data_IF_576224986795
#
_entry.id   IF_576224986795
#
_cell.length_a   1.000
_cell.length_b   1.000
_cell.length_c   1.000
_cell.angle_alpha   90.00
_cell.angle_beta   90.00
_cell.angle_gamma   90.00
#
_symmetry.space_group_name_H-M   'P 1'
#
loop_
_entity.id
_entity.type
_entity.pdbx_description
1 polymer ?
#
# COMPACT_ATOMS: atom_id res chain seq x y z
N UNK A 1 30.65 -45.60 -19.92
CA UNK A 1 30.54 -44.37 -19.47
C UNK A 1 30.30 -43.53 -20.67
N UNK A 2 29.61 -42.70 -20.82
CA UNK A 2 29.16 -41.70 -22.33
C UNK A 2 28.72 -40.68 -21.35
N UNK A 3 29.88 -39.51 -21.63
CA UNK A 3 29.42 -37.60 -20.47
C UNK A 3 28.91 -37.17 -22.27
N UNK A 4 27.58 -37.42 -22.00
CA UNK A 4 26.92 -36.43 -22.87
C UNK A 4 27.20 -34.85 -22.45
N UNK A 5 28.05 -34.10 -23.12
CA UNK A 5 28.38 -32.33 -23.12
C UNK A 5 27.32 -31.75 -23.28
N UNK A 6 26.87 -31.02 -22.43
CA UNK A 6 25.58 -29.85 -22.14
C UNK A 6 26.08 -28.62 -22.58
N UNK A 7 25.23 -28.85 -24.63
CA UNK A 7 25.55 -27.38 -25.08
C UNK A 7 24.98 -26.14 -24.40
N UNK A 8 26.22 -25.58 -24.03
CA UNK A 8 25.83 -24.26 -23.36
C UNK A 8 24.76 -23.71 -24.65
N UNK A 9 23.55 -22.54 -23.72
CA UNK A 9 22.77 -22.03 -24.84
C UNK A 9 23.37 -20.57 -25.03
N UNK A 10 24.22 -20.04 -25.63
CA UNK A 10 24.32 -19.03 -26.29
C UNK A 10 23.11 -18.03 -25.74
N UNK A 11 23.13 -17.04 -24.68
CA UNK A 11 22.09 -16.06 -24.79
C UNK A 11 22.29 -14.52 -25.87
N UNK A 12 21.32 -14.82 -26.44
CA UNK A 12 21.43 -13.90 -27.28
C UNK A 12 21.80 -12.20 -26.78
N UNK A 13 22.51 -11.14 -27.22
CA UNK A 13 22.65 -10.25 -26.92
C UNK A 13 21.73 -8.96 -26.74
N UNK A 14 21.45 -9.06 -25.45
CA UNK A 14 20.23 -7.88 -25.15
C UNK A 14 20.61 -6.88 -26.09
N UNK A 15 19.54 -6.54 -26.62
CA UNK A 15 19.71 -5.40 -27.54
C UNK A 15 18.58 -4.45 -26.71
N UNK A 16 19.20 -2.70 -27.03
CA UNK A 16 19.17 -1.57 -26.27
C UNK A 16 18.41 -0.16 -27.51
N UNK A 17 17.70 0.30 -26.87
CA UNK A 17 16.89 1.56 -27.64
C UNK A 17 18.02 2.61 -27.82
N UNK A 18 18.49 3.49 -29.21
CA UNK A 18 19.23 4.89 -29.15
C UNK A 18 18.66 5.51 -29.14
N UNK A 19 18.74 6.43 -29.18
CA UNK A 19 18.35 7.58 -29.60
C UNK A 19 19.54 8.25 -30.70
N UNK A 20 19.38 8.58 -31.96
CA UNK A 20 20.59 8.88 -32.83
C UNK A 20 20.00 10.40 -33.26
N UNK A 21 21.17 11.13 -33.94
CA UNK A 21 20.73 12.13 -34.49
C UNK A 21 21.92 12.41 -35.54
N UNK A 22 21.71 12.23 -36.88
CA UNK A 22 22.89 12.71 -38.05
C UNK A 22 22.88 14.03 -38.75
N UNK A 23 22.90 13.81 -40.41
CA UNK A 23 22.86 14.33 -41.28
C UNK A 23 22.87 13.84 -42.35
N UNK A 24 22.21 13.73 -43.61
CA UNK A 24 21.74 12.60 -44.43
C UNK A 24 22.71 13.82 -45.36
N UNK A 25 22.86 12.78 -46.75
CA UNK A 25 23.98 13.51 -47.72
C UNK A 25 23.64 14.57 -48.58
N UNK A 26 22.65 15.41 -48.08
CA UNK A 26 22.19 16.66 -48.30
C UNK A 26 22.72 17.49 -47.12
N UNK A 27 23.08 17.48 -45.92
CA UNK A 27 23.56 17.86 -44.83
C UNK A 27 21.85 17.95 -44.01
N UNK A 28 21.01 17.79 -44.27
CA UNK A 28 20.04 17.67 -43.29
C UNK A 28 20.06 17.08 -42.31
N UNK A 29 19.64 17.88 -41.01
CA UNK A 29 19.64 17.08 -39.87
C UNK A 29 17.96 15.72 -39.66
N UNK A 30 18.56 14.53 -39.49
CA UNK A 30 17.41 13.52 -39.36
C UNK A 30 18.29 13.37 -37.75
N UNK A 31 16.79 12.65 -37.13
CA UNK A 31 16.82 11.94 -36.00
C UNK A 31 15.82 11.17 -35.83
N UNK A 32 16.11 9.78 -35.03
CA UNK A 32 15.76 8.68 -34.93
C UNK A 32 16.16 7.35 -33.92
N UNK A 33 15.27 6.78 -33.71
CA UNK A 33 15.67 5.78 -32.48
C UNK A 33 15.70 4.10 -33.29
N UNK A 34 16.81 3.34 -32.40
CA UNK A 34 17.44 2.38 -33.50
C UNK A 34 17.04 1.28 -32.26
N UNK A 35 17.12 0.05 -32.13
CA UNK A 35 17.31 -0.96 -31.95
C UNK A 35 18.66 -1.93 -31.83
N UNK A 36 19.52 -1.64 -30.88
CA UNK A 36 20.70 -2.21 -31.29
C UNK A 36 21.46 -3.34 -30.21
N UNK A 37 22.38 -3.92 -30.23
CA UNK A 37 23.62 -4.49 -29.32
C UNK A 37 24.50 -3.43 -28.57
N UNK A 38 24.17 -2.03 -29.40
CA UNK A 38 25.78 -1.25 -29.01
C UNK A 38 25.75 -0.30 -29.54
N UNK A 39 26.52 0.70 -29.46
CA UNK A 39 26.47 2.04 -29.36
C UNK A 39 27.34 2.00 -31.38
N UNK A 40 28.18 1.03 -31.48
CA UNK A 40 29.56 1.21 -32.94
C UNK A 40 28.61 0.24 -33.90
N UNK A 41 27.51 -0.74 -33.47
CA UNK A 41 26.57 -1.35 -34.60
C UNK A 41 25.24 -0.29 -34.71
N UNK A 42 25.27 0.70 -34.16
CA UNK A 42 24.29 1.58 -34.70
C UNK A 42 24.99 2.67 -35.69
N UNK A 43 25.73 3.29 -35.42
CA UNK A 43 26.76 4.05 -35.80
C UNK A 43 27.08 3.48 -37.39
N UNK A 44 27.57 2.11 -37.25
CA UNK A 44 27.60 1.64 -38.71
C UNK A 44 26.44 0.72 -39.48
N UNK A 45 25.60 0.90 -39.12
CA UNK A 45 24.01 0.64 -39.96
C UNK A 45 23.56 2.09 -40.22
N UNK A 46 24.01 3.76 -39.24
CA UNK A 46 23.09 4.55 -39.87
C UNK A 46 24.45 5.36 -41.09
N UNK A 47 25.51 4.58 -40.76
CA UNK A 47 26.80 4.90 -41.78
C UNK A 47 26.19 4.48 -43.47
N UNK A 48 26.16 2.96 -42.92
CA UNK A 48 25.84 1.85 -44.40
C UNK A 48 24.47 3.00 -45.09
N UNK A 49 23.63 3.90 -44.44
CA UNK A 49 22.28 4.36 -44.86
C UNK A 49 22.36 5.93 -45.30
N UNK A 50 24.31 5.95 -45.25
CA UNK A 50 24.47 6.96 -45.73
C UNK A 50 24.43 8.38 -44.34
N UNK A 51 24.01 8.22 -43.53
CA UNK A 51 23.76 9.24 -42.39
C UNK A 51 25.42 9.70 -41.52
N UNK A 52 25.85 10.44 -41.59
CA UNK A 52 26.83 11.01 -40.65
C UNK A 52 26.19 11.32 -39.29
N UNK A 53 26.45 10.46 -38.76
CA UNK A 53 26.34 10.18 -37.11
C UNK A 53 26.88 11.18 -36.31
N UNK A 54 25.82 12.60 -35.91
CA UNK A 54 26.55 13.56 -35.24
C UNK A 54 26.80 12.83 -33.39
N UNK A 55 25.23 12.27 -33.20
CA UNK A 55 25.29 11.94 -31.63
C UNK A 55 24.59 10.81 -31.58
N UNK A 56 24.71 9.60 -30.66
CA UNK A 56 24.20 8.66 -30.17
C UNK A 56 24.02 8.54 -28.19
N UNK A 57 23.15 8.32 -28.36
CA UNK A 57 22.97 8.19 -27.25
C UNK A 57 22.08 6.63 -26.66
N UNK A 58 22.87 5.96 -25.69
CA UNK A 58 21.38 4.63 -24.98
C UNK A 58 21.02 5.56 -24.84
N UNK A 59 19.58 5.63 -25.16
CA UNK A 59 18.54 5.72 -24.41
C UNK A 59 18.33 5.44 -22.85
N UNK A 60 18.57 6.10 -21.64
CA UNK A 60 18.35 5.47 -20.38
C UNK A 60 17.11 5.11 -20.29
N UNK A 61 16.59 4.13 -20.78
CA UNK A 61 15.19 3.63 -20.20
C UNK A 61 15.31 4.23 -18.48
N UNK A 62 14.63 5.30 -18.19
CA UNK A 62 14.18 5.91 -16.92
C UNK A 62 13.92 4.85 -16.08
N UNK A 63 14.76 4.26 -15.29
CA UNK A 63 14.17 3.36 -14.14
C UNK A 63 13.05 4.28 -13.47
N UNK A 64 11.68 3.70 -14.01
CA UNK A 64 10.54 4.50 -13.79
C UNK A 64 10.39 4.30 -11.77
N UNK A 65 9.59 5.57 -11.76
CA UNK A 65 8.79 4.88 -10.41
C UNK A 65 8.28 4.41 -9.05
N UNK A 66 8.35 3.79 -8.44
CA UNK A 66 8.25 2.96 -8.13
C UNK A 66 6.53 2.51 -8.39
N UNK A 67 5.85 1.35 -8.65
CA UNK A 67 4.47 1.01 -9.44
C UNK A 67 3.36 1.33 -7.78
N UNK A 68 2.66 2.05 -8.09
CA UNK A 68 2.00 1.92 -7.00
C UNK A 68 0.21 1.40 -7.39
N UNK A 69 0.20 1.52 -6.42
CA UNK A 69 -1.74 0.51 -6.04
C UNK A 69 -2.54 0.76 -7.52
N UNK A 70 -2.21 2.17 -7.37
CA UNK A 70 -3.41 3.06 -8.23
C UNK A 70 -2.74 2.71 -9.31
N UNK A 71 -1.31 2.55 -9.79
CA UNK A 71 -1.14 2.18 -11.59
C UNK A 71 -1.58 1.25 -11.83
N UNK A 72 -1.83 0.00 -10.80
CA UNK A 72 -2.65 -1.33 -11.35
C UNK A 72 -3.82 -1.26 -11.15
N UNK A 73 -4.58 -0.89 -10.59
CA UNK A 73 -6.01 -0.13 -10.75
C UNK A 73 -6.51 0.40 -11.63
N UNK A 74 -5.86 1.29 -12.09
CA UNK A 74 -6.10 2.13 -13.22
C UNK A 74 -6.13 1.18 -14.58
N UNK A 75 -5.04 0.46 -14.06
CA UNK A 75 -4.72 -0.54 -15.96
C UNK A 75 -5.78 -1.97 -15.88
N UNK A 76 -5.84 -2.28 -14.70
CA UNK A 76 -6.89 -2.86 -14.98
C UNK A 76 -8.13 -2.78 -14.88
N UNK A 77 -8.84 -1.68 -14.28
CA UNK A 77 -9.96 -1.02 -14.98
C UNK A 77 -9.71 -0.49 -16.56
N UNK A 78 -8.83 -0.35 -17.19
CA UNK A 78 -8.91 0.35 -18.56
C UNK A 78 -9.10 -1.04 -19.39
N UNK A 79 -8.42 -2.11 -18.24
CA UNK A 79 -8.38 -3.43 -19.38
C UNK A 79 -9.59 -4.12 -19.21
N UNK A 80 -10.08 -4.02 -18.46
CA UNK A 80 -11.45 -4.72 -18.44
C UNK A 80 -12.60 -4.07 -19.60
N UNK A 81 -12.00 -2.57 -19.34
CA UNK A 81 -13.44 -1.58 -20.45
C UNK A 81 -13.09 -2.08 -21.56
N UNK A 82 -11.22 -1.88 -21.75
CA UNK A 82 -11.28 -2.55 -23.43
C UNK A 82 -12.00 -4.17 -23.71
N UNK A 83 -11.79 -5.10 -22.97
CA UNK A 83 -11.76 -6.52 -23.33
C UNK A 83 -13.41 -6.27 -22.99
N UNK A 84 -14.54 -5.44 -22.33
CA UNK A 84 -15.51 -5.77 -22.76
C UNK A 84 -15.96 -4.85 -24.18
N UNK A 85 -15.69 -3.62 -24.55
CA UNK A 85 -15.61 -3.69 -25.56
C UNK A 85 -14.81 -4.40 -27.17
N UNK A 86 -14.39 -5.66 -26.93
CA UNK A 86 -14.28 -6.47 -27.41
C UNK A 86 -13.15 -6.06 -28.26
N UNK A 87 -11.82 -5.59 -27.98
CA UNK A 87 -10.48 -5.37 -28.13
C UNK A 87 -9.76 -6.32 -27.77
N UNK A 88 -9.01 -6.80 -28.68
CA UNK A 88 -7.73 -8.28 -28.65
C UNK A 88 -6.93 -7.20 -27.51
N UNK A 89 -6.53 -9.18 -26.27
CA UNK A 89 -6.24 -8.55 -25.18
C UNK A 89 -4.78 -7.87 -25.04
N UNK A 90 -3.74 -8.22 -26.18
CA UNK A 90 -2.66 -7.91 -26.71
C UNK A 90 -2.49 -6.52 -27.13
N UNK A 91 -3.45 -6.39 -28.26
CA UNK A 91 -3.93 -4.68 -28.10
C UNK A 91 -4.27 -3.82 -26.94
N UNK A 92 -5.08 -4.33 -26.02
CA UNK A 92 -5.29 -4.08 -24.87
C UNK A 92 -4.17 -3.53 -23.89
N UNK A 93 -3.24 -4.18 -24.06
CA UNK A 93 -1.89 -4.82 -23.24
C UNK A 93 -1.08 -3.29 -24.31
N UNK A 94 -1.36 -3.22 -25.56
CA UNK A 94 -0.06 -2.13 -26.19
C UNK A 94 -1.16 -0.56 -26.10
N UNK A 95 -1.94 -0.70 -25.84
CA UNK A 95 -2.55 0.80 -25.57
C UNK A 95 -2.45 1.01 -24.06
N UNK A 96 -2.56 0.10 -23.18
CA UNK A 96 -2.59 0.15 -21.81
C UNK A 96 -0.66 0.47 -21.87
N UNK A 97 0.12 0.19 -22.42
CA UNK A 97 1.52 0.15 -22.08
C UNK A 97 2.00 1.71 -22.99
N UNK A 98 1.44 2.15 -24.04
CA UNK A 98 1.89 3.17 -24.28
C UNK A 98 1.10 4.54 -23.32
N UNK A 99 -0.45 4.15 -23.23
CA UNK A 99 -1.21 5.19 -22.37
C UNK A 99 -0.25 5.29 -20.72
N UNK A 100 0.70 4.58 -20.44
CA UNK A 100 1.55 4.63 -18.94
C UNK A 100 2.14 5.66 -19.01
N UNK A 101 2.07 6.81 -18.01
CA UNK A 101 2.58 7.41 -17.52
C UNK A 101 4.11 7.31 -17.09
N UNK A 102 4.46 5.98 -15.84
CA UNK A 102 5.29 5.46 -15.33
C UNK A 102 5.79 4.40 -16.17
N UNK A 103 7.23 4.31 -16.64
CA UNK A 103 7.97 3.99 -17.23
C UNK A 103 8.18 2.28 -16.75
N UNK A 104 7.92 2.02 -15.40
CA UNK A 104 8.32 0.81 -14.59
C UNK A 104 6.56 0.32 -14.59
N UNK A 105 5.71 0.35 -15.15
CA UNK A 105 4.51 -0.28 -15.28
C UNK A 105 4.50 -0.38 -16.52
N UNK A 106 4.78 0.33 -17.62
CA UNK A 106 5.15 -0.49 -19.32
C UNK A 106 6.10 -1.17 -19.20
N UNK A 107 6.93 -1.31 -18.42
CA UNK A 107 7.74 -2.23 -18.68
C UNK A 107 7.34 -3.55 -17.82
N UNK A 108 6.71 -4.13 -17.05
CA UNK A 108 6.09 -4.76 -16.42
C UNK A 108 4.93 -5.32 -17.62
N UNK A 109 4.05 -4.04 -17.76
CA UNK A 109 3.23 -4.50 -19.01
C UNK A 109 3.05 -5.30 -20.01
N UNK A 110 4.32 -4.79 -20.54
CA UNK A 110 5.44 -5.61 -21.69
C UNK A 110 5.87 -7.05 -21.15
N UNK A 111 6.54 -7.21 -20.01
CA UNK A 111 7.17 -8.00 -20.02
C UNK A 111 5.85 -9.64 -19.53
N UNK A 112 4.78 -9.05 -19.31
CA UNK A 112 3.11 -9.61 -19.32
C UNK A 112 3.33 -9.95 -20.79
N UNK A 113 2.51 -8.94 -21.44
CA UNK A 113 2.30 -9.34 -22.71
C UNK A 113 3.25 -10.07 -23.70
N UNK A 114 4.19 -9.89 -23.61
CA UNK A 114 5.32 -10.76 -24.33
C UNK A 114 5.03 -12.48 -23.75
N UNK A 115 4.99 -12.68 -21.98
CA UNK A 115 4.49 -13.69 -22.28
C UNK A 115 3.41 -14.58 -22.56
N UNK A 116 2.70 -13.44 -23.05
CA UNK A 116 1.11 -13.76 -23.38
C UNK A 116 0.84 -14.38 -25.04
N UNK A 117 2.28 -13.41 -25.83
CA UNK A 117 2.30 -13.66 -26.84
C UNK A 117 3.03 -15.05 -26.88
N UNK A 118 3.95 -15.08 -26.24
CA UNK A 118 4.77 -16.33 -26.34
C UNK A 118 3.77 -17.92 -26.18
N UNK A 119 2.30 -17.49 -26.02
CA UNK A 119 1.32 -18.72 -25.45
C UNK A 119 1.47 -18.70 -23.90
N UNK A 120 1.70 -18.30 -23.02
CA UNK A 120 1.57 -18.81 -21.64
C UNK A 120 0.13 -17.78 -21.31
N UNK A 121 -0.42 -18.48 -20.26
CA UNK A 121 -1.76 -18.01 -20.24
C UNK A 121 -1.46 -16.83 -18.99
N UNK A 122 -2.77 -15.84 -18.95
CA UNK A 122 -2.22 -14.48 -18.45
C UNK A 122 -2.27 -14.72 -17.41
N UNK A 123 -3.36 -15.41 -16.43
CA UNK A 123 -2.86 -15.87 -15.08
C UNK A 123 -1.43 -16.33 -14.60
N UNK A 124 -0.36 -17.29 -15.27
CA UNK A 124 0.75 -17.42 -15.14
C UNK A 124 1.37 -16.21 -15.81
N UNK A 125 1.68 -15.48 -16.31
CA UNK A 125 1.72 -14.03 -17.04
C UNK A 125 1.82 -13.49 -15.32
N UNK A 126 0.62 -12.79 -15.46
CA UNK A 126 0.71 -12.06 -13.95
C UNK A 126 1.65 -12.55 -12.83
N UNK A 127 1.03 -14.05 -12.55
CA UNK A 127 1.66 -14.70 -11.02
C UNK A 127 2.77 -15.06 -11.25
N UNK A 128 3.81 -14.43 -12.01
CA UNK A 128 5.64 -13.98 -12.21
C UNK A 128 5.39 -12.87 -11.26
N UNK A 129 4.90 -11.98 -11.17
CA UNK A 129 4.94 -10.44 -10.29
C UNK A 129 3.84 -10.50 -9.22
N UNK A 130 4.34 -11.45 -8.32
CA UNK A 130 3.33 -11.60 -6.91
C UNK A 130 3.71 -10.56 -6.23
N UNK A 131 4.26 -9.48 -7.08
CA UNK A 131 4.78 -8.12 -5.85
C UNK A 131 3.74 -7.04 -6.27
N UNK A 132 3.02 -7.30 -7.19
CA UNK A 132 2.29 -6.04 -8.00
C UNK A 132 0.25 -7.31 -8.20
N UNK A 133 0.61 -8.67 -8.44
CA UNK A 133 -0.54 -9.09 -8.51
C UNK A 133 -0.89 -10.56 -7.33
N UNK A 134 -1.64 -10.21 -6.27
CA UNK A 134 -1.83 -10.87 -5.24
C UNK A 134 -2.73 -12.59 -5.92
N UNK A 135 -2.43 -13.47 -5.01
CA UNK A 135 -3.00 -14.73 -5.42
C UNK A 135 -4.51 -14.58 -5.72
N UNK A 136 -5.14 -13.93 -5.11
CA UNK A 136 -7.01 -13.31 -5.69
C UNK A 136 -6.81 -12.91 -7.12
N UNK A 137 -5.77 -11.88 -7.64
CA UNK A 137 -5.92 -11.33 -8.83
C UNK A 137 -5.59 -12.54 -9.83
N UNK A 138 -5.07 -13.63 -9.82
CA UNK A 138 -4.44 -14.91 -10.37
C UNK A 138 -5.22 -15.99 -11.02
N UNK A 139 -5.61 -15.89 -9.39
CA UNK A 139 -7.03 -17.29 -9.55
C UNK A 139 -8.84 -16.43 -10.32
N UNK A 140 -8.87 -15.03 -10.29
CA UNK A 140 -9.76 -14.81 -10.79
C UNK A 140 -9.95 -14.67 -12.28
N UNK A 141 -8.51 -13.94 -12.45
CA UNK A 141 -7.73 -14.13 -13.72
C UNK A 141 -8.44 -15.50 -15.00
N UNK A 142 -7.41 -16.55 -14.06
CA UNK A 142 -7.44 -18.12 -14.61
C UNK A 142 -9.10 -18.89 -14.79
N UNK A 143 -9.65 -18.59 -13.85
CA UNK A 143 -11.11 -18.74 -13.78
C UNK A 143 -11.62 -18.06 -15.07
N UNK A 144 -11.86 -16.71 -15.22
CA UNK A 144 -12.18 -16.13 -16.41
C UNK A 144 -11.44 -16.36 -17.61
N UNK A 145 -10.17 -16.88 -17.89
CA UNK A 145 -9.24 -18.03 -18.94
C UNK A 145 -10.44 -18.80 -19.47
N UNK A 146 -10.52 -19.81 -18.54
CA UNK A 146 -10.86 -21.06 -18.47
C UNK A 146 -12.71 -21.39 -18.68
N UNK A 147 -13.16 -20.34 -18.47
CA UNK A 147 -14.70 -20.36 -18.27
C UNK A 147 -15.09 -18.99 -19.95
N UNK A 148 -14.07 -18.47 -20.14
CA UNK A 148 -14.16 -17.48 -21.37
C UNK A 148 -14.77 -16.33 -21.18
N UNK A 149 -15.01 -15.92 -20.01
CA UNK A 149 -15.38 -14.62 -19.32
C UNK A 149 -14.56 -13.77 -18.63
N UNK A 150 -13.37 -13.45 -19.07
CA UNK A 150 -11.87 -13.41 -18.60
C UNK A 150 -12.99 -11.47 -18.80
N UNK A 151 -13.40 -10.17 -19.43
CA UNK A 151 -14.00 -9.72 -19.49
C UNK A 151 -14.88 -8.86 -18.02
N UNK A 152 -16.01 -10.21 -18.00
CA UNK A 152 -16.83 -9.96 -16.72
C UNK A 152 -16.14 -9.77 -15.29
N UNK A 153 -14.95 -11.15 -15.32
CA UNK A 153 -14.34 -11.15 -14.36
C UNK A 153 -12.63 -10.04 -14.10
N UNK A 154 -12.66 -9.82 -15.22
CA UNK A 154 -11.56 -8.32 -15.00
C UNK A 154 -12.13 -6.96 -14.74
N UNK A 155 -13.56 -7.45 -15.15
CA UNK A 155 -14.57 -6.20 -14.50
C UNK A 155 -14.89 -6.22 -12.82
N UNK A 156 -14.70 -7.39 -12.45
CA UNK A 156 -15.23 -7.49 -10.49
C UNK A 156 -13.52 -7.31 -10.49
N UNK A 157 -12.48 -7.45 -10.34
CA UNK A 157 -10.89 -7.40 -10.18
C UNK A 157 -10.92 -5.75 -9.86
N UNK A 158 -11.22 -5.29 -11.28
CA UNK A 158 -11.32 -3.81 -11.22
C UNK A 158 -12.01 -2.84 -10.05
N UNK A 159 -12.93 -3.05 -10.00
CA UNK A 159 -14.08 -3.10 -9.27
C UNK A 159 -13.59 -3.30 -8.18
N UNK A 160 -13.15 -3.96 -7.50
CA UNK A 160 -12.17 -4.76 -5.99
C UNK A 160 -11.22 -3.91 -6.12
N UNK A 161 -10.34 -3.44 -6.67
CA UNK A 161 -9.21 -3.03 -6.93
C UNK A 161 -9.94 -1.19 -6.53
N UNK A 162 -10.11 -0.69 -6.94
CA UNK A 162 -11.06 0.42 -7.10
C UNK A 162 -11.59 0.78 -5.41
N UNK A 163 -12.30 -0.53 -4.54
CA UNK A 163 -13.07 -0.05 -3.69
C UNK A 163 -11.68 -0.53 -2.33
N UNK A 164 -11.00 -0.99 -2.65
CA UNK A 164 -9.38 -1.33 -1.67
C UNK A 164 -8.57 0.09 -1.65
N UNK A 165 -8.70 0.85 -2.96
CA UNK A 165 -8.17 1.88 -3.15
C UNK A 165 -8.61 3.03 -2.31
N UNK A 166 -10.02 3.09 -2.78
CA UNK A 166 -10.88 4.23 -2.20
C UNK A 166 -11.10 4.28 -0.33
N UNK A 167 -11.12 3.06 0.00
CA UNK A 167 -10.53 2.31 1.53
C UNK A 167 -9.11 3.20 2.15
N UNK A 168 -7.99 2.69 1.47
CA UNK A 168 -7.12 3.38 1.68
C UNK A 168 -6.80 4.89 1.73
N UNK A 169 -7.41 5.58 0.76
CA UNK A 169 -7.60 7.13 0.62
C UNK A 169 -8.35 7.73 1.44
N UNK A 170 -9.34 7.28 1.93
CA UNK A 170 -10.33 7.56 3.30
C UNK A 170 -9.68 7.59 4.42
N UNK A 171 -8.97 6.18 4.93
CA UNK A 171 -7.54 6.27 5.62
C UNK A 171 -6.57 7.04 6.01
N UNK A 172 -6.24 6.79 4.99
CA UNK A 172 -4.84 8.22 4.81
C UNK A 172 -5.10 9.60 4.52
N UNK A 173 -6.44 10.12 4.37
CA UNK A 173 -6.87 11.64 4.25
C UNK A 173 -7.24 11.60 5.98
N UNK A 174 -8.15 10.76 6.86
CA UNK A 174 -8.56 10.76 7.85
C UNK A 174 -7.13 11.22 9.14
N UNK A 175 -6.33 10.58 8.42
CA UNK A 175 -4.79 10.60 9.31
C UNK A 175 -4.15 11.67 9.07
N UNK A 176 -4.22 12.07 7.76
CA UNK A 176 -3.62 13.38 7.47
C UNK A 176 -3.32 14.86 8.16
N UNK A 177 -4.46 15.16 8.96
CA UNK A 177 -5.10 16.18 9.71
C UNK A 177 -3.93 16.35 10.84
N UNK A 178 -4.56 15.33 11.79
CA UNK A 178 -4.26 14.68 13.46
C UNK A 178 -2.24 14.66 12.83
N UNK A 179 -1.88 14.08 11.92
CA UNK A 179 -0.64 13.90 11.93
C UNK A 179 -0.12 15.28 11.68
N UNK A 180 -0.44 16.03 10.83
CA UNK A 180 0.29 17.45 10.54
C UNK A 180 0.24 18.39 11.50
N UNK A 181 -1.33 17.95 12.64
CA UNK A 181 -1.36 19.19 13.93
C UNK A 181 -0.36 18.29 14.94
N UNK A 182 0.09 17.15 14.96
CA UNK A 182 0.91 16.94 16.02
C UNK A 182 2.18 17.07 15.53
N UNK A 183 2.57 16.47 14.43
CA UNK A 183 4.18 17.49 13.97
C UNK A 183 4.74 18.73 13.83
N UNK A 184 3.35 19.94 13.47
CA UNK A 184 3.70 21.08 13.96
C UNK A 184 3.54 21.67 15.33
N UNK A 185 2.40 20.73 16.07
CA UNK A 185 2.81 20.72 17.73
C UNK A 185 4.49 20.04 18.52
N UNK A 186 4.91 19.30 18.19
CA UNK A 186 5.71 18.70 18.06
C UNK A 186 6.97 19.60 17.83
N UNK A 187 7.10 20.51 16.48
CA UNK A 187 7.57 21.25 16.60
C UNK A 187 7.90 22.35 17.31
N UNK A 188 7.14 22.91 17.27
CA UNK A 188 6.92 24.26 18.48
C UNK A 188 6.78 24.10 20.01
N UNK A 189 6.34 22.80 20.51
CA UNK A 189 7.11 22.76 21.82
C UNK A 189 8.79 21.93 21.57
N UNK A 190 9.08 21.49 20.50
CA UNK A 190 10.69 21.45 20.86
C UNK A 190 11.31 22.81 20.37
N UNK A 191 10.62 23.69 19.62
CA UNK A 191 11.80 25.07 19.30
C UNK A 191 11.77 25.55 21.04
N UNK A 192 10.60 25.36 21.81
CA UNK A 192 10.10 26.13 23.32
C UNK A 192 11.40 25.56 24.25
N UNK A 193 11.09 24.41 24.06
CA UNK A 193 11.94 23.39 24.77
C UNK A 193 13.60 24.21 24.59
N UNK A 194 13.92 23.90 23.29
CA UNK A 194 15.32 23.85 22.93
C UNK A 194 15.97 25.53 23.25
N UNK A 195 15.18 26.53 22.49
CA UNK A 195 15.86 27.48 22.84
C UNK A 195 15.28 28.71 24.03
N UNK A 196 14.10 28.80 23.81
CA UNK A 196 13.12 29.50 24.79
C UNK A 196 13.26 29.35 26.08
N UNK A 197 12.60 27.74 26.53
CA UNK A 197 12.89 28.01 28.02
C UNK A 197 14.73 27.95 28.49
N UNK A 198 15.74 27.95 27.93
CA UNK A 198 16.75 27.91 28.54
C UNK A 198 17.40 29.28 28.91
N UNK A 199 16.95 29.87 27.85
CA UNK A 199 17.17 31.37 28.07
C UNK A 199 16.18 32.36 29.24
N UNK A 200 14.67 31.73 29.43
CA UNK A 200 14.05 32.00 30.63
C UNK A 200 14.96 31.62 32.01
N UNK A 201 15.66 30.49 31.85
CA UNK A 201 16.28 30.13 32.98
C UNK A 201 17.33 31.24 33.17
N UNK A 202 18.17 31.35 31.90
CA UNK A 202 19.01 32.10 32.51
C UNK A 202 19.01 33.52 32.68
N UNK A 203 17.78 34.27 32.52
CA UNK A 203 17.41 35.36 33.07
C UNK A 203 17.20 35.06 34.63
N UNK A 204 16.24 34.36 35.00
CA UNK A 204 16.04 34.02 36.17
C UNK A 204 16.93 33.46 37.31
N UNK A 205 18.23 32.82 37.01
CA UNK A 205 19.62 32.78 37.28
C UNK A 205 19.85 34.13 38.21
N UNK A 206 20.11 35.25 37.44
CA UNK A 206 20.18 36.20 37.77
C UNK A 206 19.41 37.04 39.20
N UNK A 207 18.26 36.31 39.05
CA UNK A 207 17.52 37.33 40.54
C UNK A 207 17.84 36.43 42.35
N UNK A 208 18.29 35.49 42.01
CA UNK A 208 18.33 34.97 43.68
C UNK A 208 17.30 34.70 44.31
N UNK A 209 16.16 34.65 43.47
CA UNK A 209 14.59 33.93 44.00
C UNK A 209 14.83 32.57 43.86
N UNK A 210 14.06 31.68 44.51
CA UNK A 210 13.77 29.99 44.51
C UNK A 210 12.42 30.11 43.49
N UNK A 211 12.90 29.22 42.36
CA UNK A 211 11.82 29.34 40.86
C UNK A 211 10.68 28.27 41.83
N UNK A 212 9.51 28.57 41.46
CA UNK A 212 8.22 28.32 41.61
C UNK A 212 8.50 26.13 41.20
N UNK A 213 8.13 25.26 41.57
CA UNK A 213 8.25 23.97 41.59
C UNK A 213 7.39 23.93 39.80
N UNK A 214 6.19 24.22 39.31
CA UNK A 214 5.84 23.43 38.02
C UNK A 214 6.97 24.78 37.29
N UNK A 215 7.78 25.52 37.13
CA UNK A 215 8.65 26.09 36.32
C UNK A 215 9.78 25.45 36.79
N UNK A 216 10.15 24.87 37.73
CA UNK A 216 11.33 24.01 38.25
C UNK A 216 11.37 22.68 37.03
N UNK A 217 9.66 21.99 37.43
CA UNK A 217 9.46 20.75 36.56
C UNK A 217 10.02 20.69 34.76
N UNK A 218 9.53 22.21 34.60
CA UNK A 218 9.43 23.01 32.61
C UNK A 218 10.95 22.77 32.62
N UNK A 219 11.71 23.56 33.41
CA UNK A 219 12.94 23.55 33.03
C UNK A 219 14.23 22.27 33.52
N UNK A 220 14.49 21.49 34.11
CA UNK A 220 14.57 19.89 34.34
C UNK A 220 14.27 19.21 32.84
N UNK A 221 12.94 19.51 32.52
CA UNK A 221 12.50 18.65 30.76
C UNK A 221 13.34 19.28 30.19
N UNK A 222 13.07 20.71 29.88
CA UNK A 222 14.10 21.12 28.83
C UNK A 222 15.68 20.51 29.15
N UNK A 223 16.16 21.23 30.14
CA UNK A 223 17.72 20.36 29.98
C UNK A 223 18.27 19.22 30.21
N UNK A 224 17.06 18.12 30.11
CA UNK A 224 16.91 16.62 29.40
C UNK A 224 16.80 16.95 27.98
N UNK A 225 15.81 17.82 27.77
CA UNK A 225 15.67 17.74 26.16
C UNK A 225 16.55 18.53 25.06
N UNK A 226 17.07 19.54 25.46
CA UNK A 226 18.27 19.96 25.11
C UNK A 226 19.86 19.09 25.30
N UNK A 227 19.99 18.26 25.98
CA UNK A 227 21.17 17.19 26.03
C UNK A 227 21.08 16.36 25.46
N UNK A 228 19.51 15.64 25.05
CA UNK A 228 19.47 14.60 24.25
C UNK A 228 18.58 14.44 23.36
N UNK A 229 18.68 16.09 23.13
CA UNK A 229 16.83 15.72 21.70
C UNK A 229 17.01 14.95 20.68
N UNK A 230 18.44 14.64 20.38
CA UNK A 230 18.86 13.48 19.33
C UNK A 230 18.35 12.44 19.34
N UNK A 231 17.89 11.54 20.81
CA UNK A 231 18.01 10.69 21.78
C UNK A 231 15.76 10.41 21.39
N UNK A 232 15.45 11.81 21.92
CA UNK A 232 14.24 12.04 22.58
C UNK A 232 13.52 12.12 20.49
N UNK A 233 14.10 12.18 20.19
CA UNK A 233 13.78 12.60 18.57
C UNK A 233 13.86 11.70 17.65
N UNK A 234 14.91 10.86 17.81
CA UNK A 234 15.91 10.19 16.86
C UNK A 234 14.66 8.71 16.94
N UNK A 235 15.07 8.15 18.83
CA UNK A 235 14.67 7.01 18.83
C UNK A 235 13.23 6.40 18.37
N UNK A 236 12.06 7.35 18.92
CA UNK A 236 10.53 7.38 18.13
C UNK A 236 10.87 7.35 16.43
N UNK A 237 11.32 8.07 15.48
CA UNK A 237 11.63 7.81 14.49
C UNK A 237 12.56 6.34 14.18
N UNK A 238 13.94 6.27 14.48
CA UNK A 238 14.01 4.91 14.45
C UNK A 238 13.39 3.37 14.48
N UNK A 239 12.60 3.63 16.10
CA UNK A 239 11.52 2.54 16.53
C UNK A 239 10.27 2.77 15.47
N UNK A 240 9.96 3.59 14.71
CA UNK A 240 9.06 3.42 13.70
C UNK A 240 9.35 2.49 12.39
N UNK A 241 10.74 3.25 11.81
CA UNK A 241 11.01 2.63 10.83
C UNK A 241 11.83 0.92 11.02
N UNK A 242 12.17 0.55 12.62
CA UNK A 242 12.82 -0.52 12.20
C UNK A 242 11.38 -1.63 12.86
N UNK A 243 10.12 -0.91 13.19
CA UNK A 243 8.99 -1.65 13.18
C UNK A 243 8.43 -1.85 12.07
N UNK A 244 8.83 -0.97 10.99
CA UNK A 244 8.29 -0.60 9.62
C UNK A 244 9.30 -2.03 8.68
N UNK A 245 10.17 -1.83 9.03
CA UNK A 245 11.19 -2.88 8.40
C UNK A 245 10.72 -4.45 8.76
N UNK A 246 10.96 -4.76 10.35
CA UNK A 246 10.60 -5.87 10.93
C UNK A 246 9.40 -6.68 10.40
N UNK A 247 8.17 -5.62 11.00
CA UNK A 247 7.03 -6.32 9.91
C UNK A 247 7.35 -6.99 8.96
N UNK A 248 7.57 -6.29 7.56
CA UNK A 248 8.04 -6.70 6.16
C UNK A 248 8.51 -8.26 6.25
N UNK A 249 9.49 -8.84 7.61
CA UNK A 249 10.22 -9.44 7.64
C UNK A 249 10.26 -10.61 8.33
N UNK A 250 9.18 -10.63 9.09
CA UNK A 250 8.97 -11.31 10.56
C UNK A 250 7.50 -11.70 10.67
N UNK A 251 7.34 -12.87 9.98
CA UNK A 251 5.84 -13.24 10.34
C UNK A 251 5.40 -12.90 11.93
N UNK A 252 6.16 -13.63 12.86
CA UNK A 252 6.02 -13.10 14.39
C UNK A 252 5.65 -12.31 14.53
N UNK A 253 6.30 -11.28 13.62
CA UNK A 253 6.02 -9.85 14.42
C UNK A 253 4.71 -9.24 13.79
N UNK A 254 4.58 -9.72 12.50
CA UNK A 254 2.88 -9.55 11.73
C UNK A 254 1.98 -10.09 12.75
N UNK A 255 2.24 -10.85 13.39
CA UNK A 255 1.19 -11.62 14.80
C UNK A 255 0.97 -11.06 15.20
N UNK A 256 2.45 -10.35 16.10
CA UNK A 256 2.23 -9.98 17.19
C UNK A 256 1.78 -8.22 17.16
N UNK A 257 1.95 -7.96 16.34
CA UNK A 257 1.36 -6.22 15.67
C UNK A 257 0.14 -6.17 15.52
N UNK A 258 -0.53 -7.35 14.77
CA UNK A 258 -2.25 -7.41 14.08
C UNK A 258 -2.70 -7.86 15.51
N UNK A 259 -2.34 -8.63 16.40
CA UNK A 259 -3.02 -8.66 17.48
C UNK A 259 -3.11 -7.76 18.55
N UNK A 260 -2.03 -6.93 18.40
CA UNK A 260 -2.12 -6.07 19.98
C UNK A 260 -2.90 -4.51 19.26
N UNK A 261 -2.56 -4.47 17.62
CA UNK A 261 -3.38 -3.52 16.73
C UNK A 261 -5.14 -3.37 17.22
N UNK A 262 -5.35 -5.03 16.89
CA UNK A 262 -6.83 -5.40 17.52
C UNK A 262 -7.13 -5.05 19.22
N UNK A 263 -6.49 -5.04 19.84
CA UNK A 263 -6.83 -4.50 20.95
C UNK A 263 -6.86 -2.91 21.56
N UNK A 264 -6.65 -2.34 20.58
CA UNK A 264 -6.59 -0.70 20.58
C UNK A 264 -8.00 -0.27 20.65
N UNK A 265 -8.27 0.22 21.79
CA UNK A 265 -9.75 1.18 21.24
C UNK A 265 -10.26 1.89 20.18
N UNK A 266 -11.10 1.70 19.99
CA UNK A 266 -11.47 2.43 18.93
C UNK A 266 -10.29 1.63 16.91
N UNK A 267 -9.46 2.27 17.24
CA UNK A 267 -8.27 1.91 16.12
C UNK A 267 -8.74 0.18 15.36
N UNK A 268 -8.83 -1.03 16.97
CA UNK A 268 -9.29 -2.14 16.39
C UNK A 268 -10.55 -3.19 16.01
N UNK A 269 -11.43 -2.02 16.60
CA UNK A 269 -12.66 -1.81 16.40
C UNK A 269 -12.87 -1.65 14.09
N UNK A 270 -12.12 -0.69 14.21
CA UNK A 270 -12.49 -0.11 12.20
C UNK A 270 -11.50 -1.56 12.14
N UNK A 271 -10.66 -1.91 12.27
CA UNK A 271 -9.66 -2.95 11.61
C UNK A 271 -10.24 -4.11 11.15
N UNK A 272 -10.97 -4.86 12.53
CA UNK A 272 -11.62 -5.53 12.49
C UNK A 272 -13.27 -5.53 11.24
N UNK A 273 -14.22 -4.68 11.26
CA UNK A 273 -14.72 -3.98 10.46
C UNK A 273 -14.13 -4.11 9.45
N UNK A 274 -13.06 -3.83 8.82
CA UNK A 274 -12.07 -3.38 7.93
C UNK A 274 -11.96 -4.91 6.80
N UNK A 275 -11.42 -5.73 7.92
CA UNK A 275 -11.01 -7.30 7.75
C UNK A 275 -12.44 -8.15 7.74
N UNK A 276 -13.25 -8.17 8.12
CA UNK A 276 -14.75 -8.59 7.62
C UNK A 276 -15.03 -8.13 6.55
N UNK A 277 -15.41 -6.61 6.30
CA UNK A 277 -15.37 -5.92 4.52
C UNK A 277 -14.37 -6.26 3.68
N UNK A 278 -13.39 -6.55 4.00
CA UNK A 278 -12.32 -7.50 2.44
C UNK A 278 -12.71 -9.19 2.38
N UNK A 279 -12.88 -9.31 3.79
CA UNK A 279 -13.32 -11.19 3.58
C UNK A 279 -14.19 -11.40 3.00
N UNK A 280 -15.14 -11.21 3.33
CA UNK A 280 -16.59 -11.08 2.84
C UNK A 280 -16.52 -10.85 1.34
N UNK A 281 -16.36 -9.49 0.65
CA UNK A 281 -16.07 -9.06 -0.56
C UNK A 281 -15.21 -9.83 -1.00
N UNK A 282 -14.67 -10.55 -0.82
CA UNK A 282 -13.31 -11.34 -1.52
C UNK A 282 -13.86 -12.58 -2.00
N UNK A 283 -15.01 -12.90 -1.02
CA UNK A 283 -15.75 -14.49 -1.00
C UNK A 283 -16.58 -14.37 -1.84
N UNK A 284 -17.44 -13.71 -2.03
CA UNK A 284 -18.48 -12.95 -2.46
C UNK A 284 -18.42 -12.68 -4.10
N UNK A 285 -17.05 -12.33 -4.28
CA UNK A 285 -16.33 -12.02 -5.77
C UNK A 285 -15.92 -13.32 -6.32
N UNK A 286 -14.99 -14.32 -5.78
CA UNK A 286 -14.68 -15.58 -5.99
C UNK A 286 -15.79 -16.60 -6.07
N UNK A 287 -17.11 -16.43 -5.15
CA UNK A 287 -18.17 -16.99 -5.63
C UNK A 287 -18.95 -16.75 -6.82
N UNK A 288 -19.22 -15.42 -6.77
CA UNK A 288 -19.78 -15.08 -7.90
C UNK A 288 -19.25 -15.39 -9.40
N UNK A 289 -17.58 -15.25 -9.22
CA UNK A 289 -17.17 -15.66 -10.90
C UNK A 289 -16.93 -17.21 -10.88
N UNK A 290 -17.90 -18.13 -10.08
CA UNK A 290 -17.67 -19.79 -9.85
C UNK A 290 -16.87 -20.39 -10.13
N UNK A 291 -16.04 -19.59 -8.94
CA UNK A 291 -14.68 -20.12 -8.30
C UNK A 291 -15.13 -21.10 -7.37
N UNK A 292 -14.94 -22.58 -7.09
CA UNK A 292 -15.52 -23.37 -6.05
C UNK A 292 -14.48 -22.93 -4.48
N UNK A 293 -15.51 -22.72 -3.47
CA UNK A 293 -15.76 -22.53 -2.57
C UNK A 293 -14.77 -22.93 -1.80
N UNK A 294 -13.87 -23.87 -1.67
CA UNK A 294 -12.45 -24.80 -0.93
C UNK A 294 -11.79 -23.65 -1.67
N UNK A 295 -11.43 -23.57 -2.95
CA UNK A 295 -10.31 -22.84 -3.53
C UNK A 295 -10.11 -21.38 -3.29
N UNK A 296 -11.11 -20.71 -3.49
CA UNK A 296 -11.70 -19.41 -2.84
C UNK A 296 -11.53 -19.43 -1.74
N UNK A 297 -11.19 -19.70 -0.28
CA UNK A 297 -10.89 -19.58 0.89
C UNK A 297 -9.36 -19.42 0.84
N UNK A 298 -9.08 -20.41 0.25
CA UNK A 298 -7.19 -20.14 0.00
C UNK A 298 -6.83 -18.76 -0.13
N UNK A 299 -7.60 -18.19 -0.70
CA UNK A 299 -7.39 -16.43 -1.09
C UNK A 299 -7.70 -15.69 -0.56
N UNK A 300 -8.98 -16.06 -0.02
CA UNK A 300 -10.21 -15.30 0.84
C UNK A 300 -9.10 -14.44 2.11
N UNK A 301 -8.12 -16.05 2.69
CA UNK A 301 -7.15 -15.77 3.80
C UNK A 301 -6.43 -14.79 3.59
N UNK A 302 -5.93 -14.71 2.64
CA UNK A 302 -4.68 -13.84 2.64
C UNK A 302 -5.15 -12.68 1.97
N UNK A 303 -6.43 -12.34 1.74
CA UNK A 303 -6.94 -11.19 0.68
C UNK A 303 -7.62 -9.81 2.27
N UNK A 304 -7.72 -10.82 3.02
CA UNK A 304 -7.96 -10.25 4.77
C UNK A 304 -7.57 -9.43 5.24
N UNK A 305 -5.98 -9.56 5.06
CA UNK A 305 -4.73 -8.77 5.57
C UNK A 305 -5.05 -8.82 6.70
N UNK A 306 -5.11 -10.14 7.70
CA UNK A 306 -5.28 -9.90 9.05
C UNK A 306 -4.47 -11.50 9.40
N UNK A 307 -3.75 -11.69 10.51
CA UNK A 307 -3.02 -12.93 10.68
C UNK A 307 -4.03 -13.74 11.12
N UNK A 308 -4.71 -13.03 12.17
CA UNK A 308 -5.88 -13.99 12.99
C UNK A 308 -6.82 -14.37 11.96
N UNK A 309 -7.86 -13.80 11.14
CA UNK A 309 -8.41 -14.02 9.76
C UNK A 309 -7.74 -14.67 9.21
N UNK A 310 -6.64 -15.07 8.60
CA UNK A 310 -6.14 -15.97 7.77
C UNK A 310 -5.85 -17.77 8.49
N UNK A 311 -5.75 -17.91 9.35
CA UNK A 311 -5.94 -18.94 10.44
C UNK A 311 -7.18 -19.15 10.74
N UNK A 312 -8.13 -18.47 10.58
CA UNK A 312 -9.45 -18.86 11.20
C UNK A 312 -9.79 -19.22 9.50
N UNK A 313 -9.21 -19.07 8.42
CA UNK A 313 -9.61 -19.08 7.07
C UNK A 313 -9.45 -20.62 7.07
N UNK A 314 -7.92 -20.53 7.30
CA UNK A 314 -7.58 -21.83 7.04
C UNK A 314 -7.94 -23.07 7.70
N UNK A 315 -8.52 -22.77 9.01
CA UNK A 315 -9.39 -24.09 9.69
C UNK A 315 -10.82 -23.97 9.20
N UNK A 316 -11.51 -22.96 8.51
CA UNK A 316 -12.81 -22.74 7.69
C UNK A 316 -12.80 -23.87 6.33
N UNK A 317 -11.68 -23.52 5.93
CA UNK A 317 -11.24 -24.35 4.63
C UNK A 317 -10.81 -25.74 4.71
N UNK A 318 -10.48 -26.30 6.09
CA UNK A 318 -10.02 -27.67 6.33
C UNK A 318 -11.58 -28.14 6.42
N UNK A 319 -12.22 -27.74 7.26
CA UNK A 319 -14.10 -28.09 7.95
C UNK A 319 -14.63 -28.46 6.63
N UNK A 320 -14.85 -27.08 5.32
CA UNK A 320 -15.34 -27.26 4.57
C UNK A 320 -15.27 -28.22 3.30
N UNK A 321 -13.90 -28.61 3.28
CA UNK A 321 -13.23 -29.61 2.56
C UNK A 321 -13.54 -30.82 2.95
N UNK A 322 -13.86 -31.11 4.30
CA UNK A 322 -14.17 -32.49 4.92
C UNK A 322 -15.78 -32.43 5.04
N UNK A 323 -16.44 -31.27 4.60
CA UNK A 323 -17.94 -31.49 4.67
C UNK A 323 -19.00 -31.25 5.28
N UNK A 324 -18.29 -30.30 6.20
CA UNK A 324 -18.65 -29.56 7.47
C UNK A 324 -19.51 -28.16 6.43
N UNK A 325 -20.41 -27.48 7.20
CA UNK A 325 -20.98 -26.33 6.51
C UNK A 325 -20.16 -25.18 6.49
N UNK A 326 -20.33 -24.32 5.60
CA UNK A 326 -19.30 -23.35 5.85
C UNK A 326 -20.06 -22.36 7.06
N UNK A 327 -21.23 -22.53 7.25
CA UNK A 327 -22.12 -21.46 8.62
C UNK A 327 -21.33 -22.41 9.59
N UNK A 328 -21.44 -23.80 10.58
CA UNK A 328 -20.70 -24.11 11.44
C UNK A 328 -19.45 -23.61 11.52
N UNK A 329 -18.23 -24.20 10.18
CA UNK A 329 -17.36 -23.97 10.74
C UNK A 329 -17.12 -21.61 11.08
N UNK A 330 -17.32 -21.26 10.61
CA UNK A 330 -17.55 -19.92 10.81
C UNK A 330 -18.01 -19.88 12.10
N UNK A 331 -18.72 -19.96 12.59
CA UNK A 331 -19.25 -20.17 14.21
C UNK A 331 -18.47 -20.98 15.01
N UNK A 332 -17.58 -21.99 14.90
CA UNK A 332 -16.49 -22.36 15.39
C UNK A 332 -15.46 -21.74 15.48
N UNK A 333 -15.07 -20.72 14.70
CA UNK A 333 -14.12 -19.96 14.43
C UNK A 333 -13.79 -19.00 15.80
N UNK A 334 -15.18 -18.50 15.76
CA UNK A 334 -15.22 -17.08 16.79
C UNK A 334 -14.84 -15.99 16.80
N UNK A 335 -14.02 -15.91 15.24
CA UNK A 335 -13.77 -14.65 14.87
C UNK A 335 -14.78 -13.66 14.08
N UNK A 336 -16.00 -14.37 13.37
CA UNK A 336 -17.14 -13.69 12.52
C UNK A 336 -18.02 -13.04 13.64
N UNK A 337 -18.51 -12.05 13.74
CA UNK A 337 -20.07 -11.35 14.00
C UNK A 337 -20.80 -12.01 13.63
N UNK A 338 -21.62 -12.08 14.40
CA UNK A 338 -22.98 -13.01 14.37
C UNK A 338 -23.79 -12.96 12.96
N UNK A 339 -24.23 -11.03 12.98
CA UNK A 339 -24.77 -10.49 11.65
C UNK A 339 -24.13 -11.93 10.33
N UNK A 340 -22.90 -11.59 10.14
CA UNK A 340 -22.07 -12.25 8.96
C UNK A 340 -22.30 -13.45 9.15
N UNK A 341 -21.94 -14.24 9.94
CA UNK A 341 -22.77 -16.09 9.98
C UNK A 341 -24.11 -16.13 9.54
N UNK A 342 -24.88 -15.16 10.37
CA UNK A 342 -26.29 -15.53 10.04
C UNK A 342 -26.43 -15.40 8.18
N UNK A 343 -25.94 -14.06 7.53
CA UNK A 343 -26.28 -14.01 6.58
C UNK A 343 -25.43 -14.87 5.44
N UNK A 344 -24.24 -15.83 5.84
CA UNK A 344 -23.85 -17.01 5.31
C UNK A 344 -24.56 -17.58 5.26
N UNK A 345 -25.45 -18.14 6.73
CA UNK A 345 -26.45 -19.58 6.98
C UNK A 345 -27.73 -18.87 5.90
N UNK A 346 -27.91 -18.09 5.67
CA UNK A 346 -29.02 -17.79 4.72
C UNK A 346 -28.78 -17.97 3.22
N UNK A 347 -27.34 -17.57 2.92
CA UNK A 347 -26.53 -17.80 2.07
C UNK A 347 -26.70 -19.10 1.68
N UNK A 348 -26.10 -19.63 2.08
CA UNK A 348 -25.83 -21.23 1.92
C UNK A 348 -27.17 -22.09 1.55
N UNK A 349 -28.44 -21.96 2.33
CA UNK A 349 -29.69 -22.62 2.68
C UNK A 349 -30.32 -22.11 1.09
N UNK A 350 -30.36 -21.07 0.58
CA UNK A 350 -31.06 -20.64 -0.49
C UNK A 350 -29.76 -20.55 -1.48
N UNK A 351 -28.43 -20.85 -1.53
CA UNK A 351 -27.79 -20.97 -2.55
C UNK A 351 -27.35 -19.53 -3.23
N UNK A 352 -27.87 -18.17 -2.62
CA UNK A 352 -27.47 -17.35 -2.93
C UNK A 352 -26.17 -16.60 -2.20
N UNK A 353 -25.22 -17.56 -2.04
CA UNK A 353 -23.98 -17.19 -0.96
C UNK A 353 -23.43 -15.68 -1.51
N UNK A 354 -23.43 -15.77 -2.62
CA UNK A 354 -22.65 -14.35 -3.13
C UNK A 354 -23.07 -12.84 -3.07
N UNK A 355 -24.71 -13.41 -3.14
CA UNK A 355 -25.36 -11.77 -2.82
C UNK A 355 -25.54 -11.76 -1.20
N UNK A 356 -25.15 -12.28 -0.35
CA UNK A 356 -25.57 -12.16 0.86
C UNK A 356 -24.01 -11.93 1.30
N UNK A 357 -23.10 -12.27 1.02
CA UNK A 357 -21.82 -11.68 1.44
C UNK A 357 -21.66 -10.80 0.57
N UNK A 358 -22.23 -10.21 -0.53
CA UNK A 358 -22.27 -9.08 -1.11
C UNK A 358 -22.92 -8.09 -0.01
N UNK A 359 -23.85 -8.51 0.12
CA UNK A 359 -24.23 -7.04 1.38
C UNK A 359 -23.55 -6.96 2.37
N UNK A 360 -23.44 -8.35 2.81
CA UNK A 360 -22.26 -7.93 4.61
C UNK A 360 -21.34 -7.25 4.50
N UNK A 361 -20.67 -7.25 2.71
CA UNK A 361 -19.83 -6.51 2.45
C UNK A 361 -19.69 -4.69 2.18
N UNK A 362 -20.83 -4.67 1.15
CA UNK A 362 -21.67 -3.16 2.02
C UNK A 362 -21.99 -2.97 2.76
N UNK A 363 -22.15 -3.65 4.10
CA UNK A 363 -22.79 -2.71 5.37
C UNK A 363 -21.70 -2.51 6.10
N UNK A 364 -20.19 -3.84 5.72
CA UNK A 364 -18.94 -3.67 6.52
C UNK A 364 -18.44 -2.48 6.15
N UNK A 365 -18.41 -1.99 4.69
CA UNK A 365 -17.15 -1.27 4.18
C UNK A 365 -18.16 0.44 4.72
N UNK A 366 -19.52 0.24 4.66
CA UNK A 366 -20.14 1.23 5.21
C UNK A 366 -19.69 2.20 7.49
N UNK A 367 -19.81 0.85 7.74
CA UNK A 367 -19.63 0.91 8.87
C UNK A 367 -18.09 1.43 9.12
N UNK A 368 -17.33 0.86 8.25
CA UNK A 368 -15.79 1.47 8.43
C UNK A 368 -15.65 2.53 8.35
N UNK A 369 -16.42 3.44 6.85
CA UNK A 369 -16.54 4.62 6.35
C UNK A 369 -17.10 5.47 7.61
N UNK A 370 -17.75 5.12 8.66
CA UNK A 370 -18.67 5.88 9.46
C UNK A 370 -17.69 5.84 10.64
N UNK A 371 -16.79 4.51 10.94
CA UNK A 371 -16.24 4.38 12.15
C UNK A 371 -14.72 5.61 11.63
N UNK A 372 -14.28 5.66 10.39
CA UNK A 372 -13.10 6.59 10.42
C UNK A 372 -13.51 8.11 10.63
N UNK A 373 -15.14 7.78 9.71
CA UNK A 373 -15.30 9.71 10.28
C UNK A 373 -15.51 9.82 11.52
N UNK A 374 -15.88 9.02 12.46
CA UNK A 374 -15.74 9.23 13.82
C UNK A 374 -14.57 8.99 14.18
N UNK A 375 -13.38 8.52 13.99
CA UNK A 375 -12.48 8.81 14.80
C UNK A 375 -11.60 10.39 14.24
N UNK A 376 -11.74 10.52 13.14
CA UNK A 376 -11.77 12.20 12.60
C UNK A 376 -11.84 13.49 13.96
N UNK A 377 -13.26 12.64 14.18
CA UNK A 377 -14.40 14.19 15.09
C UNK A 377 -13.37 13.81 16.65
N UNK A 378 -13.34 12.87 17.00
CA UNK A 378 -12.60 12.48 18.26
C UNK A 378 -11.25 12.68 18.76
N UNK A 379 -10.11 12.77 17.55
CA UNK A 379 -9.05 13.26 17.32
C UNK A 379 -9.24 14.83 17.46
N UNK A 380 -9.40 15.52 17.37
CA UNK A 380 -9.59 17.00 17.40
C UNK A 380 -9.86 17.71 19.03
N UNK A 381 -10.96 17.43 19.52
CA UNK A 381 -11.00 17.21 21.15
C UNK A 381 -9.59 16.81 22.01
N UNK A 382 -9.49 15.32 21.40
CA UNK A 382 -8.20 14.93 22.26
C UNK A 382 -7.09 16.05 21.79
N UNK A 383 -6.55 16.01 20.45
CA UNK A 383 -5.53 17.06 20.46
C UNK A 383 -6.04 18.49 21.31
N UNK A 384 -6.78 19.29 21.05
CA UNK A 384 -6.84 20.46 21.75
C UNK A 384 -6.86 20.55 23.11
N UNK A 385 -7.59 19.25 23.68
CA UNK A 385 -7.22 18.96 25.36
C UNK A 385 -6.07 19.16 25.59
N UNK A 386 -4.83 18.55 24.85
CA UNK A 386 -3.55 17.76 24.57
C UNK A 386 -2.47 19.38 24.40
N UNK A 387 -2.95 19.86 23.58
CA UNK A 387 -2.27 21.40 23.24
C UNK A 387 -2.33 22.58 24.70
N UNK A 388 -3.86 22.55 24.80
CA UNK A 388 -3.93 23.38 25.70
C UNK A 388 -3.38 23.05 26.97
N UNK A 389 -3.24 21.86 27.13
CA UNK A 389 -2.51 21.53 29.07
C UNK A 389 -1.30 21.28 28.63
N UNK A 390 -0.47 21.19 27.40
CA UNK A 390 0.75 20.97 26.90
C UNK A 390 1.32 22.39 27.16
N UNK A 391 0.62 23.62 26.42
CA UNK A 391 1.18 24.68 25.98
C UNK A 391 0.41 25.83 27.47
N UNK A 392 -0.82 25.21 27.66
CA UNK A 392 -0.97 26.10 28.84
C UNK A 392 0.03 25.95 30.37
N UNK A 393 0.25 25.14 30.44
CA UNK A 393 1.06 24.13 31.09
C UNK A 393 2.55 25.01 31.02
N UNK A 394 3.07 25.21 29.94
CA UNK A 394 3.92 25.60 29.56
C UNK A 394 3.95 27.04 29.72
N UNK A 395 3.14 28.16 29.21
CA UNK A 395 2.85 29.18 29.81
C UNK A 395 2.97 29.82 31.55
N UNK A 396 1.82 28.96 32.27
CA UNK A 396 1.81 29.25 33.60
C UNK A 396 2.99 29.26 34.13
N UNK A 397 4.05 27.98 33.61
CA UNK A 397 5.11 27.85 34.43
C UNK A 397 6.26 28.58 34.00
N UNK A 398 6.27 29.55 33.27
CA UNK A 398 6.98 30.57 32.84
C UNK A 398 6.40 32.36 33.12
N UNK A 399 5.61 32.09 33.60
CA UNK A 399 4.73 33.60 34.15
C UNK A 399 4.59 33.58 35.46
N UNK A 400 4.90 32.29 36.32
CA UNK A 400 4.07 32.12 37.63
C UNK A 400 5.26 32.66 38.14
N UNK A 401 7.22 32.32 37.73
CA UNK A 401 8.00 33.19 38.43
C UNK A 401 8.32 34.97 38.41
N UNK A 402 7.41 35.53 37.21
CA UNK A 402 7.57 36.80 37.07
C UNK A 402 6.46 37.44 38.26
N UNK A 403 5.23 36.69 38.76
CA UNK A 403 3.83 37.40 39.52
C UNK A 403 5.02 37.10 40.71
N UNK A 404 5.89 36.27 41.53
CA UNK A 404 6.51 35.84 42.52
C UNK A 404 7.29 37.19 43.06
N UNK A 405 8.12 37.55 41.76
CA UNK A 405 9.51 38.23 41.98
C UNK A 405 8.17 40.18 42.24
N UNK A 406 7.03 40.44 41.55
CA UNK A 406 6.77 41.69 41.55
C UNK A 406 6.14 41.79 42.75
N UNK A 407 5.89 40.51 43.89
CA UNK A 407 5.35 40.22 44.74
C UNK A 407 6.49 40.26 45.87
N UNK A 408 7.86 40.54 45.58
CA UNK A 408 8.97 40.76 46.44
C UNK A 408 9.56 42.13 47.02
N UNK A 409 9.13 43.05 46.30
CA UNK A 409 9.09 44.19 45.94
C UNK A 409 8.25 45.30 46.86
#
# INVERSE_FOLDING_TARGET
MATASRAARHADPKEHLYNWEGKDKTGKIVRGEIRSTGDTVVRAMLRRQGILVTKVQKQKMSRGGKISDKDIALFTRQLATMMKSGVPLLQAFDIGIKGSSNPALARLLNDVRTDVETGSNLSQAFARHPAHFDKLFCNLVAAGEQAGILDSLLDRIATYKEKILAIKGKIKSALFYPIAVMVVAGLVISVMMLFVIPEFKSVFAGFGADLPAPTMIVIAMSDFFVEFWYIVLGIPLLALFAIGWLYKRSPAMQIAVDRMVLKLPVVGAIIRKATVARWTRTLSTMFAAGVPLVEALDSVGGASGNHVYLTATREIQSDVSTGTSLTVSMQSSGVFPTMVVQMVSIGEESGQLDAMLGKVADFFEQEVDEAVAGLSQLLEPIIMVFLGTVIGGLVVAMYLPIFKLGSIV
#
